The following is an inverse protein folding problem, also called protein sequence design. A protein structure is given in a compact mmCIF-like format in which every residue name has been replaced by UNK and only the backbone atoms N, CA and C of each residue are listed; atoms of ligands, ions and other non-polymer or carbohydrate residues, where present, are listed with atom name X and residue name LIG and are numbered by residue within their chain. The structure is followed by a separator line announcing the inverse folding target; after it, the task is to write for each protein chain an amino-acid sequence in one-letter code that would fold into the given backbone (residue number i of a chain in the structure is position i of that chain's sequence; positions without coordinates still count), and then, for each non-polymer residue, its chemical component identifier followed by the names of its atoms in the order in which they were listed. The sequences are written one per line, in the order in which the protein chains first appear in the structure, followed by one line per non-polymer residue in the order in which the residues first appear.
data_IF_532073855819
#
_entry.id   IF_532073855819
#
_cell.length_a   1.000
_cell.length_b   1.000
_cell.length_c   1.000
_cell.angle_alpha   90.00
_cell.angle_beta   90.00
_cell.angle_gamma   90.00
#
_symmetry.space_group_name_H-M   'P 1'
#
loop_
_entity.id
_entity.type
_entity.pdbx_description
1 polymer ?
#
# COMPACT_ATOMS: atom_id res chain seq x y z
N UNK A 1 5.52 13.31 -11.21
CA UNK A 1 5.97 12.60 -10.68
C UNK A 1 5.86 11.25 -11.12
N UNK A 2 7.42 10.43 -11.00
CA UNK A 2 7.35 9.13 -10.95
C UNK A 2 7.47 8.28 -10.20
N UNK A 3 6.67 7.31 -10.66
CA UNK A 3 6.08 5.96 -9.60
C UNK A 3 6.81 4.92 -9.68
N UNK A 4 7.75 4.83 -8.67
CA UNK A 4 8.47 3.16 -8.60
C UNK A 4 7.29 2.26 -8.13
N UNK A 5 8.15 0.63 -8.30
CA UNK A 5 7.55 -0.36 -7.86
C UNK A 5 7.98 -1.11 -7.58
N UNK A 6 7.94 -1.88 -5.64
CA UNK A 6 8.94 -2.89 -5.82
C UNK A 6 7.88 -4.08 -4.76
N UNK A 7 8.64 -5.30 -4.92
CA UNK A 7 8.10 -6.23 -4.21
C UNK A 7 8.47 -6.12 -2.73
N UNK A 8 9.27 -5.05 -2.46
CA UNK A 8 9.45 -5.41 -1.02
C UNK A 8 8.62 -5.18 0.35
N UNK A 9 8.45 -6.03 1.35
CA UNK A 9 7.12 -5.84 1.90
C UNK A 9 7.70 -5.26 3.86
N UNK A 10 9.26 -5.75 3.93
CA UNK A 10 9.83 -5.21 5.15
C UNK A 10 9.80 -3.76 5.31
N UNK A 11 9.85 -3.31 5.84
CA UNK A 11 9.80 -1.72 6.36
C UNK A 11 11.26 -1.51 5.81
N UNK A 12 12.28 -1.94 6.73
CA UNK A 12 13.61 -1.20 6.17
C UNK A 12 14.15 -1.21 5.18
N UNK A 13 13.92 -2.62 4.78
CA UNK A 13 13.83 -2.70 2.98
C UNK A 13 13.65 -2.12 2.05
N UNK A 14 11.96 -1.50 2.12
CA UNK A 14 11.54 -0.51 1.39
C UNK A 14 12.40 0.91 1.71
N UNK A 15 12.35 1.21 2.94
CA UNK A 15 13.66 2.18 3.58
C UNK A 15 14.72 2.33 2.41
N UNK A 16 15.68 1.01 2.52
CA UNK A 16 16.91 0.88 2.05
C UNK A 16 16.66 1.32 0.21
N UNK A 17 15.29 0.90 -0.26
CA UNK A 17 15.06 1.27 -1.77
C UNK A 17 14.78 2.36 -2.02
N UNK A 18 14.10 3.26 -0.89
CA UNK A 18 13.27 4.54 -0.86
C UNK A 18 15.17 5.63 -1.29
N UNK A 19 15.99 5.12 -0.37
CA UNK A 19 17.06 6.24 -0.03
C UNK A 19 17.82 5.86 -1.25
N UNK A 20 17.87 4.75 -2.04
CA UNK A 20 19.09 4.46 -3.42
C UNK A 20 18.03 4.94 -4.88
N UNK A 21 16.85 5.38 -5.12
CA UNK A 21 15.80 5.79 -5.78
C UNK A 21 15.96 6.96 -5.91
N UNK A 22 15.43 7.87 -6.99
CA UNK A 22 15.63 8.81 -7.24
C UNK A 22 13.64 9.06 -7.42
N UNK A 23 12.92 7.93 -7.33
CA UNK A 23 11.74 8.04 -7.83
C UNK A 23 10.49 9.18 -5.95
N UNK A 24 9.69 9.95 -6.85
CA UNK A 24 8.94 10.65 -6.22
C UNK A 24 8.03 10.32 -5.40
N UNK A 25 6.88 8.90 -5.66
CA UNK A 25 6.61 7.80 -5.15
C UNK A 25 6.81 6.54 -5.68
N UNK A 26 6.94 5.91 -4.20
CA UNK A 26 7.45 4.62 -4.01
C UNK A 26 5.83 3.25 -3.68
N UNK A 27 5.60 2.40 -5.22
CA UNK A 27 4.24 1.76 -4.57
C UNK A 27 4.95 0.48 -4.06
N UNK A 28 4.55 -0.21 -2.90
CA UNK A 28 5.37 -1.02 -2.39
C UNK A 28 4.12 -2.02 -1.42
N UNK A 29 4.59 -3.64 -1.26
CA UNK A 29 3.88 -4.76 -0.53
C UNK A 29 3.62 -4.47 0.92
N UNK A 30 4.18 -3.30 1.57
CA UNK A 30 4.16 -2.66 2.95
C UNK A 30 2.87 -3.48 3.43
N UNK A 31 1.29 -3.40 3.06
CA UNK A 31 -0.08 -3.60 3.04
C UNK A 31 -0.16 -4.74 2.52
N UNK A 32 0.32 -6.45 2.94
CA UNK A 32 -0.81 -7.26 2.35
C UNK A 32 -1.71 -7.54 3.01
N UNK A 33 -2.60 -8.00 2.17
CA UNK A 33 -3.71 -8.67 2.72
C UNK A 33 -3.82 -9.50 3.62
N UNK A 34 -2.62 -10.48 3.67
CA UNK A 34 -2.69 -11.65 4.32
C UNK A 34 -2.09 -11.17 5.82
N UNK A 35 -1.86 -9.79 6.40
CA UNK A 35 -0.95 -9.40 7.38
C UNK A 35 -2.19 -9.24 8.31
N UNK A 36 -1.56 -9.19 9.45
CA UNK A 36 -2.64 -8.71 10.94
C UNK A 36 -2.58 -7.09 10.90
N UNK A 37 -3.44 -6.72 11.26
CA UNK A 37 -3.70 -5.17 11.71
C UNK A 37 -2.64 -4.95 12.46
N UNK A 38 -1.86 -5.37 13.17
CA UNK A 38 -1.26 -4.72 14.33
C UNK A 38 0.26 -4.58 13.47
N UNK A 39 0.28 -5.67 12.91
CA UNK A 39 1.54 -5.85 11.73
C UNK A 39 1.57 -4.54 10.37
N UNK A 40 0.69 -4.32 10.36
CA UNK A 40 0.24 -3.03 9.13
C UNK A 40 0.67 -1.81 10.14
N UNK A 41 0.32 -1.78 11.40
CA UNK A 41 0.20 -0.69 11.87
C UNK A 41 1.47 -0.40 11.91
N UNK A 42 2.51 -1.26 12.28
CA UNK A 42 4.09 -1.55 13.03
C UNK A 42 4.74 -1.05 11.33
N UNK A 43 4.19 -1.44 10.56
CA UNK A 43 4.48 -1.35 9.29
C UNK A 43 4.85 0.20 9.10
N UNK A 44 3.61 1.09 9.25
CA UNK A 44 3.10 2.33 8.31
C UNK A 44 3.89 3.08 9.27
N UNK A 45 3.70 2.65 11.01
CA UNK A 45 4.44 3.87 11.89
C UNK A 45 6.08 3.69 12.09
N UNK A 46 6.97 2.79 11.34
CA UNK A 46 7.86 2.59 11.07
C UNK A 46 8.38 3.01 9.80
N UNK A 47 7.57 3.06 8.27
CA UNK A 47 7.66 3.79 7.23
C UNK A 47 7.71 5.19 7.26
N UNK A 48 6.70 5.83 8.45
CA UNK A 48 6.62 7.18 8.61
C UNK A 48 7.59 7.64 9.67
N UNK A 49 8.18 7.02 10.53
CA UNK A 49 9.37 7.78 11.11
C UNK A 49 10.45 7.69 10.34
N UNK A 50 10.49 7.07 9.39
CA UNK A 50 11.98 7.00 8.79
C UNK A 50 11.68 7.88 7.59
N UNK A 51 10.56 8.18 6.67
CA UNK A 51 10.19 9.01 5.81
C UNK A 51 9.32 10.36 5.42
N UNK A 52 9.76 10.89 4.54
CA UNK A 52 8.43 12.13 4.50
C UNK A 52 7.33 11.20 4.04
N UNK A 53 6.32 11.84 4.83
CA UNK A 53 4.87 10.75 4.40
C UNK A 53 4.64 11.40 3.02
N UNK A 54 5.11 12.45 2.50
CA UNK A 54 4.17 12.99 1.05
C UNK A 54 4.95 12.14 -0.15
N UNK A 55 5.77 11.39 0.01
CA UNK A 55 6.25 10.50 -0.76
C UNK A 55 6.02 8.85 -0.56
N UNK A 56 5.08 8.57 0.60
CA UNK A 56 4.74 7.34 0.36
C UNK A 56 3.37 7.27 -0.35
N UNK A 57 3.17 5.66 -1.24
CA UNK A 57 2.00 5.49 -1.84
C UNK A 57 1.70 3.64 -1.42
N UNK A 58 0.07 4.31 -0.77
CA UNK A 58 -0.12 2.81 -0.50
C UNK A 58 -1.62 2.13 -1.16
N UNK A 59 -0.84 1.47 -1.01
CA UNK A 59 -1.74 -0.22 -1.89
C UNK A 59 -2.07 -0.69 -1.18
N UNK A 60 -2.92 -1.95 -1.38
CA UNK A 60 -3.04 -3.56 -0.68
C UNK A 60 -2.86 -4.92 -1.85
N UNK A 61 -2.06 -5.03 -1.88
CA UNK A 61 -1.42 -6.39 -2.81
C UNK A 61 -0.73 -5.92 -3.61
N UNK A 62 -0.51 -4.49 -3.76
CA UNK A 62 0.47 -4.57 -4.71
C UNK A 62 -0.10 -4.15 -6.02
N UNK A 63 0.89 -4.05 -6.99
CA UNK A 63 0.41 -4.06 -8.46
C UNK A 63 -0.09 -5.12 -9.07
N UNK A 64 0.23 -6.56 -9.06
CA UNK A 64 -0.18 -7.59 -9.12
C UNK A 64 -1.20 -8.37 -9.04
N UNK A 65 -1.70 -8.30 -7.60
CA UNK A 65 -2.74 -9.19 -6.90
C UNK A 65 -3.98 -8.87 -7.36
N UNK A 66 -4.31 -7.70 -8.07
CA UNK A 66 -5.40 -7.55 -8.51
C UNK A 66 -6.68 -6.96 -7.84
N UNK A 67 -8.04 -7.10 -8.12
CA UNK A 67 -8.95 -5.87 -7.38
C UNK A 67 -8.95 -6.19 -6.24
N UNK A 68 -9.21 -4.98 -5.36
CA UNK A 68 -9.32 -5.19 -3.58
C UNK A 68 -10.02 -6.31 -2.94
N UNK A 69 -11.42 -6.11 -4.21
CA UNK A 69 -12.01 -7.48 -3.54
C UNK A 69 -12.15 -8.88 -3.07
N UNK A 70 -11.40 -9.40 -4.00
CA UNK A 70 -10.31 -10.38 -4.32
C UNK A 70 -9.54 -10.44 -3.93
N UNK A 71 -8.75 -9.62 -3.16
CA UNK A 71 -7.43 -9.35 -1.94
C UNK A 71 -8.18 -9.76 -0.43
N UNK A 72 -8.85 -9.12 -0.18
CA UNK A 72 -9.84 -9.10 1.48
C UNK A 72 -11.42 -9.05 0.63
N UNK A 73 -11.83 -10.00 2.36
CA UNK A 73 -13.01 -10.26 2.03
C UNK A 73 -14.08 -8.95 1.74
N UNK A 74 -15.39 -9.31 0.79
CA UNK A 74 -16.25 -7.87 0.66
C UNK A 74 -16.42 -6.75 1.71
N UNK A 75 -16.97 -7.93 3.29
CA UNK A 75 -16.76 -6.96 4.30
C UNK A 75 -16.00 -5.87 4.37
N UNK A 76 -14.68 -6.39 4.36
CA UNK A 76 -13.35 -5.25 4.74
C UNK A 76 -12.74 -4.37 3.70
N UNK A 77 -13.75 -4.25 2.42
CA UNK A 77 -13.10 -3.67 1.40
C UNK A 77 -13.43 -1.86 1.33
N UNK A 78 -14.92 -1.24 2.16
CA UNK A 78 -14.99 -0.32 2.73
C UNK A 78 -13.97 -0.11 3.63
N UNK A 79 -13.53 -0.77 4.81
CA UNK A 79 -13.04 -0.58 5.83
C UNK A 79 -11.14 -0.55 5.09
N UNK A 80 -10.90 -1.02 4.32
CA UNK A 80 -9.78 -1.16 3.27
C UNK A 80 -9.67 0.49 2.75
N UNK A 81 -10.87 0.55 1.94
CA UNK A 81 -10.64 2.16 1.41
C UNK A 81 -10.58 3.43 1.96
N UNK A 82 -11.45 3.02 3.48
CA UNK A 82 -10.94 4.39 4.34
C UNK A 82 -9.80 4.38 4.97
N UNK A 83 -9.07 3.16 5.39
CA UNK A 83 -7.75 2.94 5.78
C UNK A 83 -6.83 3.86 4.52
N UNK A 84 -7.15 3.38 3.68
CA UNK A 84 -5.62 4.15 2.55
C UNK A 84 -5.89 5.36 2.16
N UNK A 85 -7.86 5.77 2.22
CA UNK A 85 -7.91 7.47 1.89
C UNK A 85 -7.31 8.51 3.10
N UNK A 86 -7.38 7.54 4.25
CA UNK A 86 -6.56 8.44 5.33
C UNK A 86 -5.57 8.33 6.08
N UNK A 87 -4.74 7.42 5.55
CA UNK A 87 -3.36 7.44 6.00
C UNK A 87 -2.58 8.28 4.75
N UNK A 88 -1.35 9.31 6.20
CA UNK A 88 -0.42 9.99 4.73
C UNK A 88 0.14 9.42 4.07
N UNK A 89 -0.24 10.06 2.35
CA UNK A 89 0.29 9.68 1.27
C UNK A 89 -0.54 9.47 0.04
N UNK A 90 -0.16 8.89 -0.52
CA UNK A 90 -0.91 8.72 -1.77
C UNK A 90 -1.77 7.19 -1.80
N UNK A 91 -3.17 7.44 -1.52
CA UNK A 91 -3.48 6.25 -2.18
C UNK A 91 -3.71 5.87 -3.42
N UNK A 92 -3.52 4.51 -3.87
CA UNK A 92 -3.39 3.76 -5.28
C UNK A 92 -4.52 2.70 -4.87
N UNK A 93 -5.27 3.02 -5.90
CA UNK A 93 -6.51 2.04 -6.07
C UNK A 93 -6.13 1.03 -7.74
N UNK A 94 -6.68 0.50 -8.27
CA UNK A 94 -6.88 -0.21 -9.21
C UNK A 94 -8.07 0.08 -9.42
N UNK A 95 -8.56 0.22 -10.91
CA UNK A 95 -9.92 0.64 -11.26
C UNK A 95 -10.75 -0.45 -11.15
N UNK A 96 -11.91 -0.12 -10.41
CA UNK A 96 -12.76 -1.62 -10.53
C UNK A 96 -13.22 -1.62 -8.97
N UNK A 97 -11.85 -1.60 -8.16
CA UNK A 97 -11.65 -1.15 -7.03
C UNK A 97 -13.07 -0.07 -6.20
N UNK A 98 -13.21 0.76 -6.60
CA UNK A 98 -14.43 1.88 -6.55
C UNK A 98 -15.26 1.69 -6.05
N UNK A 99 -15.67 0.36 -7.33
CA UNK A 99 -17.31 -0.32 -7.21
C UNK A 99 -17.42 -1.76 -6.45
N UNK A 100 -15.88 -2.09 -6.07
CA UNK A 100 -16.08 -3.37 -5.09
C UNK A 100 -15.98 -4.63 -6.69
N UNK A 101 -15.24 -4.18 -7.58
CA UNK A 101 -14.66 -5.15 -8.71
C UNK A 101 -14.01 -6.67 -7.99
N UNK A 102 -14.73 -7.95 -8.46
CA UNK A 102 -13.84 -9.00 -8.13
C UNK A 102 -13.69 -9.51 -9.41
N UNK A 103 -12.28 -10.21 -9.46
CA UNK A 103 -11.29 -10.73 -10.31
C UNK A 103 -12.36 -12.12 -10.70
N UNK A 104 -12.10 -11.97 -11.62
CA UNK A 104 -13.13 -13.54 -12.56
C UNK A 104 -12.40 -15.07 -12.57
#
# INVERSE_FOLDING_TARGET
VLIGVTEQFSPDDIIAVLNKTGVDLLLTDALKPTSKALDIAHAVDRLYSAYNQTRLAWNIGGRIAGHLASLVELAKVKLSQLMLLTLPGTPVFNYGDEIGLEDG
#
